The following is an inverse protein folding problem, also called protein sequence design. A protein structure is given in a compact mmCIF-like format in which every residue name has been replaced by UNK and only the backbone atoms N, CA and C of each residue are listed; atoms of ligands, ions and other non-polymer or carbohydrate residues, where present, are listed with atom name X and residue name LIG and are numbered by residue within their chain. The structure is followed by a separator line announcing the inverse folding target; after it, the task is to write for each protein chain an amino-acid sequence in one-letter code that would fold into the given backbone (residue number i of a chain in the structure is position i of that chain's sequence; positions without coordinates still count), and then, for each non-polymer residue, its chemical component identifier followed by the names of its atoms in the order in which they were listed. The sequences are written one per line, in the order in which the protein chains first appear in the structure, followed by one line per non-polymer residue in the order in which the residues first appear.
data_IF_887054247883
#
_entry.id   IF_887054247883
#
_cell.length_a   1.000
_cell.length_b   1.000
_cell.length_c   1.000
_cell.angle_alpha   90.00
_cell.angle_beta   90.00
_cell.angle_gamma   90.00
#
_symmetry.space_group_name_H-M   'P 1'
#
loop_
_entity.id
_entity.type
_entity.pdbx_description
1 polymer ?
#
# COMPACT_ATOMS: atom_id res chain seq x y z
N UNK A 1 8.63 1.82 -4.69
CA UNK A 1 8.15 2.54 -3.39
C UNK A 1 7.69 4.02 -4.03
N UNK A 2 6.17 4.36 -3.64
CA UNK A 2 5.93 5.60 -3.64
C UNK A 2 6.70 6.63 -2.76
N UNK A 3 6.79 7.75 -3.04
CA UNK A 3 7.31 8.98 -2.38
C UNK A 3 6.14 9.51 -1.12
N UNK A 4 7.06 9.72 -0.28
CA UNK A 4 5.77 10.91 0.75
C UNK A 4 4.73 12.00 -0.30
N UNK A 5 6.02 12.70 -0.81
CA UNK A 5 5.77 13.79 -1.56
C UNK A 5 4.67 13.79 -2.69
N UNK A 6 4.39 12.33 -3.48
CA UNK A 6 3.95 12.33 -4.18
C UNK A 6 2.45 11.90 -3.54
N UNK A 7 2.70 10.91 -2.54
CA UNK A 7 1.43 10.49 -1.92
C UNK A 7 0.31 11.73 -1.48
N UNK A 8 1.07 12.53 -0.78
CA UNK A 8 0.48 14.04 -0.49
C UNK A 8 -0.95 14.70 -1.20
N UNK A 9 0.45 14.61 -2.63
CA UNK A 9 -0.64 15.66 -3.76
C UNK A 9 -1.72 14.63 -4.22
N UNK A 10 -2.07 13.93 -3.90
CA UNK A 10 -3.10 12.91 -4.32
C UNK A 10 -4.08 12.97 -3.67
N UNK A 11 -5.30 13.53 -4.51
CA UNK A 11 -6.56 13.33 -3.94
C UNK A 11 -7.24 12.01 -2.92
N UNK A 12 -8.37 12.52 -2.33
CA UNK A 12 -8.85 11.14 -1.69
C UNK A 12 -9.45 9.93 -2.01
N UNK A 13 -10.25 10.43 -3.62
CA UNK A 13 -10.15 9.57 -4.09
C UNK A 13 -9.16 8.27 -4.91
N UNK A 14 -8.21 9.31 -5.62
CA UNK A 14 -6.97 8.59 -5.72
C UNK A 14 -6.04 7.43 -4.73
N UNK A 15 -6.30 8.15 -3.83
CA UNK A 15 -5.44 7.50 -2.65
C UNK A 15 -6.54 6.06 -2.00
N UNK A 16 -7.84 6.36 -1.92
CA UNK A 16 -8.77 5.34 -2.26
C UNK A 16 -8.30 3.84 -2.96
N UNK A 17 -8.10 4.91 -4.32
CA UNK A 17 -7.89 3.74 -5.30
C UNK A 17 -6.57 2.81 -5.38
N UNK A 18 -5.80 3.98 -4.64
CA UNK A 18 -4.10 3.28 -4.46
C UNK A 18 -4.21 2.23 -3.28
N UNK A 19 -4.98 2.54 -2.37
CA UNK A 19 -5.25 1.66 -1.40
C UNK A 19 -5.51 0.04 -1.70
N UNK A 20 -6.71 0.71 -2.68
CA UNK A 20 -7.37 -1.07 -3.16
C UNK A 20 -6.31 -1.78 -3.71
N UNK A 21 -5.69 -1.26 -4.49
CA UNK A 21 -4.95 -1.57 -5.52
C UNK A 21 -3.53 -2.04 -4.82
N UNK A 22 -3.12 -1.40 -3.90
CA UNK A 22 -1.71 -2.15 -2.96
C UNK A 22 -2.35 -3.46 -1.95
N UNK A 23 -3.94 -3.43 -1.77
CA UNK A 23 -4.29 -4.65 -0.63
C UNK A 23 -4.56 -5.55 -2.04
N UNK A 24 -4.96 -5.59 -2.96
CA UNK A 24 -4.15 -6.40 -4.09
C UNK A 24 -3.42 -7.18 -4.49
N UNK A 25 -2.26 -6.55 -4.16
CA UNK A 25 -1.35 -6.57 -4.39
C UNK A 25 -0.69 -7.52 -3.03
N UNK A 26 -0.98 -7.33 -2.14
CA UNK A 26 -0.78 -8.09 -1.01
C UNK A 26 -1.12 -9.34 -0.76
N UNK A 27 -2.36 -9.43 -1.14
CA UNK A 27 -3.46 -10.73 -1.09
C UNK A 27 -2.79 -11.56 -2.13
N UNK A 28 -2.51 -10.89 -3.51
CA UNK A 28 -1.33 -12.52 -4.03
C UNK A 28 0.06 -12.45 -3.38
N UNK A 29 0.53 -11.46 -3.12
CA UNK A 29 2.33 -11.40 -2.58
C UNK A 29 1.93 -12.48 -1.37
N UNK A 30 0.76 -12.52 -0.56
CA UNK A 30 0.38 -13.58 0.67
C UNK A 30 0.28 -14.95 -0.32
N UNK A 31 -0.54 -15.25 -1.22
CA UNK A 31 -0.88 -16.33 -1.88
C UNK A 31 0.43 -16.90 -2.33
N UNK A 32 1.25 -16.19 -3.06
CA UNK A 32 2.55 -16.63 -3.60
C UNK A 32 3.22 -16.89 -2.52
N UNK A 33 3.83 -16.39 -1.67
CA UNK A 33 4.12 -16.61 -0.44
C UNK A 33 3.74 -18.38 0.61
N UNK A 34 2.59 -18.01 0.44
CA UNK A 34 1.59 -19.37 1.27
C UNK A 34 2.10 -20.64 0.47
N UNK A 35 2.30 -20.74 -1.17
CA UNK A 35 2.67 -21.86 -1.79
C UNK A 35 4.34 -21.83 -2.17
N UNK A 36 5.29 -21.15 -1.16
CA UNK A 36 6.10 -21.20 -1.55
C UNK A 36 6.97 -20.90 -2.75
N UNK A 37 6.10 -19.74 -3.42
CA UNK A 37 6.40 -19.41 -5.13
C UNK A 37 7.13 -18.51 -4.81
N UNK A 38 7.26 -16.77 -3.90
CA UNK A 38 7.58 -16.02 -3.81
C UNK A 38 9.36 -16.20 -2.97
N UNK A 39 10.37 -15.74 -3.52
CA UNK A 39 11.81 -16.22 -2.71
C UNK A 39 12.15 -15.05 -1.87
N UNK A 40 11.59 -13.53 -1.89
CA UNK A 40 11.74 -12.57 -1.28
C UNK A 40 10.27 -12.18 -0.18
N UNK A 41 10.24 -12.13 0.82
CA UNK A 41 9.35 -11.73 1.69
C UNK A 41 9.77 -10.50 1.70
N UNK A 42 10.38 -9.40 1.43
CA UNK A 42 10.53 -7.64 1.33
C UNK A 42 9.55 -7.69 0.66
N UNK A 43 8.95 -8.03 -0.39
CA UNK A 43 8.20 -7.36 -0.95
C UNK A 43 7.03 -7.07 -0.43
N UNK A 44 6.35 -8.38 0.39
CA UNK A 44 5.26 -7.85 1.47
C UNK A 44 5.38 -6.89 2.68
N UNK A 45 6.90 -6.76 3.44
CA UNK A 45 7.01 -5.77 3.58
C UNK A 45 6.67 -4.25 2.87
N UNK A 46 7.68 -4.00 2.06
CA UNK A 46 7.22 -3.06 1.72
C UNK A 46 5.86 -2.74 0.83
N UNK A 47 4.62 -3.72 0.65
CA UNK A 47 3.69 -3.20 0.27
C UNK A 47 3.07 -2.60 1.83
N UNK A 48 2.86 -3.51 2.59
CA UNK A 48 2.88 -3.21 3.79
C UNK A 48 2.68 -1.85 3.73
N UNK A 49 3.84 -1.15 4.26
CA UNK A 49 4.62 0.25 4.45
C UNK A 49 3.96 1.06 3.61
N UNK A 50 3.13 0.69 2.04
CA UNK A 50 3.02 2.08 1.64
C UNK A 50 1.31 2.06 1.85
N UNK A 51 0.95 0.77 1.72
CA UNK A 51 -0.41 0.58 2.84
C UNK A 51 -0.79 1.74 3.77
N UNK A 52 0.23 1.57 4.98
CA UNK A 52 0.34 2.36 5.89
C UNK A 52 0.29 3.81 5.78
N UNK A 53 1.10 4.17 4.51
CA UNK A 53 1.34 5.53 4.18
C UNK A 53 0.12 6.27 3.94
N UNK A 54 0.11 5.35 2.94
CA UNK A 54 -1.47 6.24 2.38
C UNK A 54 -2.58 6.10 3.54
N UNK A 55 -3.05 4.94 3.78
CA UNK A 55 -4.00 4.91 5.20
C UNK A 55 -3.56 6.30 6.46
N UNK A 56 -2.31 6.61 6.76
CA UNK A 56 -1.95 7.80 7.15
C UNK A 56 -2.65 9.01 6.81
N UNK A 57 -2.56 9.51 5.41
CA UNK A 57 -2.19 10.39 5.02
C UNK A 57 -3.89 10.51 4.81
N UNK A 58 -4.52 9.24 4.49
CA UNK A 58 -5.76 9.52 4.42
C UNK A 58 -6.90 10.22 5.69
N UNK A 59 -5.90 9.70 6.81
CA UNK A 59 -6.58 9.72 8.20
C UNK A 59 -6.12 11.12 8.30
N UNK A 60 -5.17 12.06 8.25
CA UNK A 60 -4.31 13.16 8.31
C UNK A 60 -5.30 14.29 7.35
N UNK A 61 -6.19 13.67 6.20
CA UNK A 61 -7.18 14.06 5.41
C UNK A 61 -7.88 14.53 6.20
N UNK A 62 -8.60 13.46 6.67
CA UNK A 62 -10.01 13.39 7.33
C UNK A 62 -9.83 14.42 8.33
N UNK A 63 -9.24 14.60 9.06
CA UNK A 63 -9.08 15.76 10.33
C UNK A 63 -8.86 17.06 10.46
N UNK A 64 -8.65 17.40 9.51
CA UNK A 64 -8.83 18.80 8.74
C UNK A 64 -9.76 19.13 8.30
#
# INVERSE_FOLDING_TARGET
MMKANEISKMSAAELEAKLVELKKDLFMLRMQHATNQLDNPLQIAAVKKDIARIKTIIRENETK
#
